data_IF_910327849062
#
_entry.id   IF_910327849062
#
_cell.length_a   1.000
_cell.length_b   1.000
_cell.length_c   1.000
_cell.angle_alpha   90.00
_cell.angle_beta   90.00
_cell.angle_gamma   90.00
#
_symmetry.space_group_name_H-M   'P 1'
#
loop_
_entity.id
_entity.type
_entity.pdbx_description
1 polymer ?
#
# COMPACT_ATOMS: atom_id res chain seq x y z
N UNK A 1 -36.32 -0.70 19.37
CA UNK A 1 -35.25 -0.38 18.17
C UNK A 1 -34.14 0.30 19.15
N UNK A 2 -32.74 -0.46 19.47
CA UNK A 2 -31.83 0.16 20.18
C UNK A 2 -31.41 1.29 18.99
N UNK A 3 -30.58 2.31 20.02
CA UNK A 3 -29.81 3.24 18.68
C UNK A 3 -28.94 2.41 18.23
N UNK A 4 -27.80 2.72 17.39
CA UNK A 4 -26.50 2.25 17.32
C UNK A 4 -25.78 2.60 17.76
N UNK A 5 -24.88 1.64 18.56
CA UNK A 5 -23.60 2.59 19.39
C UNK A 5 -22.77 2.59 17.98
N UNK A 6 -22.60 4.04 18.18
CA UNK A 6 -21.81 4.26 17.26
C UNK A 6 -20.54 3.97 18.18
N UNK A 7 -19.58 3.56 17.38
CA UNK A 7 -18.54 2.96 18.17
C UNK A 7 -17.54 4.39 17.26
N UNK A 8 -16.32 4.95 18.14
CA UNK A 8 -15.44 5.71 18.54
C UNK A 8 -14.21 5.50 18.49
N UNK A 9 -12.94 5.72 17.58
CA UNK A 9 -11.32 5.84 17.92
C UNK A 9 -11.27 7.19 17.97
N UNK A 10 -9.90 7.52 18.76
CA UNK A 10 -9.13 8.60 19.02
C UNK A 10 -7.74 8.39 18.04
N UNK A 11 -8.07 9.69 16.95
CA UNK A 11 -7.44 9.97 16.15
C UNK A 11 -5.78 10.45 16.90
N UNK A 12 -4.38 10.49 16.31
CA UNK A 12 -3.16 10.86 16.97
C UNK A 12 -3.44 12.71 17.12
N UNK A 13 -2.87 13.31 18.08
CA UNK A 13 -2.52 14.26 18.50
C UNK A 13 -1.33 15.17 17.70
N UNK A 14 -2.24 16.30 16.58
CA UNK A 14 -0.96 17.39 16.17
C UNK A 14 -0.40 17.72 17.35
N UNK A 15 1.09 17.48 17.76
CA UNK A 15 2.32 18.35 18.41
C UNK A 15 2.35 19.76 17.73
N UNK A 16 2.15 20.27 16.71
CA UNK A 16 1.97 21.48 15.99
C UNK A 16 1.05 22.23 15.76
N UNK A 17 -0.17 22.02 16.40
CA UNK A 17 -1.35 23.00 16.73
C UNK A 17 -1.06 23.45 18.14
N UNK A 18 -1.05 24.70 18.07
CA UNK A 18 -1.66 25.77 19.12
C UNK A 18 -2.38 25.23 20.27
N UNK A 19 -2.29 24.88 21.38
CA UNK A 19 -2.94 24.30 22.57
C UNK A 19 -4.52 25.15 22.55
N UNK A 20 -5.88 24.65 21.72
CA UNK A 20 -6.41 25.02 22.17
C UNK A 20 -7.14 23.82 23.53
N UNK A 21 -6.83 24.85 24.69
CA UNK A 21 -7.57 24.04 26.25
C UNK A 21 -8.13 23.11 26.01
N UNK A 22 -8.57 21.47 25.50
CA UNK A 22 -9.49 20.51 25.88
C UNK A 22 -8.76 19.32 25.99
N UNK A 23 -8.76 18.48 27.30
CA UNK A 23 -8.26 17.30 27.43
C UNK A 23 -9.04 16.45 26.74
N UNK A 24 -9.88 16.64 25.84
CA UNK A 24 -10.47 15.35 24.70
C UNK A 24 -9.75 15.21 23.59
N UNK A 25 -9.70 13.74 23.36
CA UNK A 25 -8.99 12.83 23.05
C UNK A 25 -10.33 13.08 21.56
N UNK A 26 -9.23 13.55 20.34
CA UNK A 26 -10.27 13.82 19.24
C UNK A 26 -10.67 12.40 18.80
N UNK A 27 -11.97 11.78 19.36
CA UNK A 27 -12.36 10.54 18.76
C UNK A 27 -13.65 10.86 17.16
N UNK A 28 -12.81 9.77 16.38
CA UNK A 28 -13.70 10.28 15.23
C UNK A 28 -14.91 9.02 15.18
N UNK A 29 -16.13 9.20 14.57
CA UNK A 29 -17.00 7.51 14.24
C UNK A 29 -16.45 7.06 13.27
N UNK A 30 -16.61 5.70 13.57
CA UNK A 30 -16.37 5.06 12.97
C UNK A 30 -17.52 4.05 12.18
N UNK A 31 -17.62 3.92 10.62
CA UNK A 31 -18.78 3.50 9.92
C UNK A 31 -19.01 2.04 9.55
N UNK A 32 -19.71 1.20 9.77
CA UNK A 32 -19.65 -0.03 8.97
C UNK A 32 -20.43 0.47 7.92
N UNK A 33 -20.11 0.43 6.57
CA UNK A 33 -20.69 0.78 5.23
C UNK A 33 -21.50 -0.67 4.08
N UNK A 34 -22.81 -0.66 4.12
CA UNK A 34 -23.30 -2.01 3.36
C UNK A 34 -24.28 -1.29 2.45
N UNK A 35 -24.31 -0.01 2.14
CA UNK A 35 -24.68 0.63 1.45
C UNK A 35 -23.85 1.92 0.53
N UNK A 36 -24.61 1.92 -0.58
CA UNK A 36 -23.29 2.74 -1.31
C UNK A 36 -23.37 4.49 -0.38
N UNK A 37 -25.32 4.75 -0.36
CA UNK A 37 -25.17 5.86 0.41
C UNK A 37 -25.11 6.65 1.61
N UNK A 38 -24.35 5.32 2.23
CA UNK A 38 -23.61 5.66 3.79
C UNK A 38 -21.89 6.29 3.33
N UNK A 39 -21.44 6.32 1.86
CA UNK A 39 -20.25 6.82 1.45
C UNK A 39 -20.35 8.23 1.58
N UNK A 40 -19.53 8.88 2.03
CA UNK A 40 -19.00 10.70 1.19
C UNK A 40 -19.72 10.72 0.16
N UNK A 41 -20.23 11.90 -0.72
CA UNK A 41 -20.72 12.34 -1.33
C UNK A 41 -19.55 12.51 -1.93
N UNK A 42 -18.33 13.44 -1.89
CA UNK A 42 -17.20 13.90 -2.35
C UNK A 42 -15.76 12.66 -2.66
N UNK A 43 -16.29 11.38 -2.23
CA UNK A 43 -15.49 10.38 -2.41
C UNK A 43 -16.28 9.39 -3.49
N UNK A 44 -17.28 9.74 -3.76
CA UNK A 44 -18.41 8.91 -4.58
C UNK A 44 -17.73 9.62 -6.12
N UNK A 45 -18.25 11.07 -5.96
CA UNK A 45 -18.04 12.01 -7.35
C UNK A 45 -16.58 13.23 -6.82
N UNK A 46 -15.70 12.43 -7.52
CA UNK A 46 -14.23 13.23 -6.85
C UNK A 46 -13.70 14.57 -8.42
N UNK A 47 -13.72 15.25 -7.54
CA UNK A 47 -13.84 16.52 -8.50
C UNK A 47 -12.59 17.37 -8.39
N UNK A 48 -12.17 18.48 -9.17
CA UNK A 48 -10.35 19.04 -9.71
C UNK A 48 -10.60 20.03 -8.43
N UNK A 49 -11.85 20.47 -8.40
CA UNK A 49 -12.25 21.80 -7.17
C UNK A 49 -12.21 20.70 -5.25
N UNK A 50 -12.29 19.56 -5.27
CA UNK A 50 -12.04 19.30 -4.10
C UNK A 50 -10.79 17.99 -4.36
N UNK A 51 -9.51 18.64 -3.73
CA UNK A 51 -8.78 17.36 -3.61
C UNK A 51 -9.37 16.83 -1.81
N UNK A 52 -8.93 14.94 -1.81
CA UNK A 52 -9.20 14.58 -0.75
C UNK A 52 -7.97 13.88 -0.51
N UNK A 53 -7.35 13.59 0.91
CA UNK A 53 -6.42 12.69 0.97
C UNK A 53 -7.02 12.07 1.98
N UNK A 54 -7.05 10.23 1.27
CA UNK A 54 -7.57 9.53 2.74
C UNK A 54 -6.41 8.26 3.25
N UNK A 55 -6.86 7.72 4.14
CA UNK A 55 -6.12 6.18 4.40
C UNK A 55 -6.94 5.40 4.07
N UNK A 56 -5.97 4.28 3.94
CA UNK A 56 -6.62 3.62 2.69
C UNK A 56 -6.22 1.97 3.41
N UNK A 57 -6.53 1.06 3.62
CA UNK A 57 -6.51 -0.62 3.17
C UNK A 57 -7.14 -1.23 2.86
N UNK A 58 -7.00 -2.62 2.89
CA UNK A 58 -7.91 -3.68 2.65
C UNK A 58 -7.81 -5.06 3.49
N UNK A 59 -8.80 -5.91 3.70
CA UNK A 59 -8.52 -6.82 4.27
C UNK A 59 -9.34 -8.14 3.71
N UNK A 60 -9.21 -9.12 4.12
CA UNK A 60 -9.69 -10.18 3.18
C UNK A 60 -9.28 -12.08 3.28
N UNK A 61 -9.46 -12.84 3.08
CA UNK A 61 -9.04 -14.45 2.75
C UNK A 61 -8.19 -14.24 1.72
N UNK A 62 -6.81 -14.75 2.09
CA UNK A 62 -5.82 -15.07 1.02
C UNK A 62 -5.72 -13.74 0.39
N UNK A 63 -6.08 -11.99 0.77
CA UNK A 63 -6.32 -11.18 -0.31
C UNK A 63 -5.35 -11.03 -1.26
N UNK A 64 -5.76 -11.11 -2.58
CA UNK A 64 -4.79 -11.36 -4.04
C UNK A 64 -5.78 -11.56 -5.31
N UNK A 65 -5.22 -11.72 -5.99
CA UNK A 65 -6.81 -12.22 -7.43
C UNK A 65 -7.44 -13.26 -7.56
N UNK A 66 -6.93 -14.62 -6.49
CA UNK A 66 -7.67 -15.17 -6.33
C UNK A 66 -8.45 -15.15 -4.69
N UNK A 67 -7.99 -14.79 -4.00
CA UNK A 67 -8.41 -14.54 -2.49
C UNK A 67 -9.75 -13.73 -3.05
N UNK A 68 -10.35 -13.62 -1.30
CA UNK A 68 -11.86 -12.75 -1.01
C UNK A 68 -11.36 -11.46 -0.22
N UNK A 69 -11.36 -10.41 -1.28
CA UNK A 69 -11.82 -9.14 -0.41
C UNK A 69 -13.07 -9.11 0.87
N UNK A 70 -12.56 -8.79 1.39
CA UNK A 70 -13.82 -8.72 2.77
C UNK A 70 -14.61 -7.62 3.14
N UNK A 71 -13.43 -6.41 3.15
CA UNK A 71 -13.81 -5.09 3.83
C UNK A 71 -12.57 -4.37 3.16
N UNK A 72 -12.91 -3.15 2.69
CA UNK A 72 -11.92 -1.58 2.67
C UNK A 72 -12.27 -0.69 3.64
N UNK A 73 -10.96 -0.14 4.41
CA UNK A 73 -10.81 0.54 5.82
C UNK A 73 -10.79 2.24 4.73
N UNK A 74 -11.72 3.15 4.85
CA UNK A 74 -11.27 4.62 4.22
C UNK A 74 -10.90 5.14 5.93
N UNK A 75 -9.90 5.78 5.88
CA UNK A 75 -9.70 7.12 6.84
C UNK A 75 -9.48 8.32 6.42
N UNK A 76 -10.87 9.15 6.70
CA UNK A 76 -10.98 10.68 6.51
C UNK A 76 -10.82 11.41 7.58
N UNK A 77 -10.30 12.79 7.92
CA UNK A 77 -10.17 13.49 8.83
C UNK A 77 -11.31 13.75 9.81
N UNK A 78 -12.23 13.51 9.64
CA UNK A 78 -13.82 13.23 10.46
C UNK A 78 -14.41 11.89 10.76
N UNK A 79 -13.83 11.38 10.32
CA UNK A 79 -14.39 9.54 10.10
C UNK A 79 -14.23 8.59 10.00
N UNK A 80 -14.18 7.18 9.83
CA UNK A 80 -13.68 6.05 9.40
C UNK A 80 -14.85 4.84 8.74
N UNK A 81 -14.73 4.67 7.84
CA UNK A 81 -15.40 3.82 6.85
C UNK A 81 -15.04 2.79 6.73
N UNK A 82 -15.56 1.28 7.26
CA UNK A 82 -15.66 0.26 6.56
C UNK A 82 -16.43 -0.50 5.85
N UNK A 83 -15.63 -0.16 4.32
CA UNK A 83 -16.28 -0.64 3.42
C UNK A 83 -17.11 -2.29 3.48
N UNK A 84 -18.01 -3.05 3.66
CA UNK A 84 -18.22 -4.13 3.78
C UNK A 84 -18.94 -4.88 2.57
N UNK A 85 -17.50 -5.53 2.01
CA UNK A 85 -17.41 -6.10 0.33
C UNK A 85 -18.35 -7.52 0.17
N UNK A 86 -18.72 -8.13 1.87
CA UNK A 86 -19.89 -9.53 1.65
C UNK A 86 -21.24 -9.10 1.93
N UNK A 87 -21.33 -7.92 2.77
CA UNK A 87 -23.01 -7.69 2.95
C UNK A 87 -23.17 -6.59 1.95
N UNK A 88 -22.24 -5.61 1.41
CA UNK A 88 -22.51 -4.48 0.49
C UNK A 88 -22.35 -4.84 -1.29
N UNK A 89 -21.75 -6.38 -1.03
CA UNK A 89 -21.09 -7.03 -2.45
C UNK A 89 -20.30 -6.20 -3.21
N UNK A 90 -20.35 -6.53 -4.79
CA UNK A 90 -20.19 -5.97 -5.97
C UNK A 90 -20.07 -4.48 -6.00
N UNK A 91 -21.27 -4.34 -5.88
CA UNK A 91 -22.05 -3.15 -6.45
C UNK A 91 -21.23 -1.99 -5.51
N UNK A 92 -21.30 -2.44 -3.97
CA UNK A 92 -20.89 -1.16 -3.46
C UNK A 92 -18.92 -1.19 -3.30
N UNK A 93 -18.55 -1.96 -3.61
CA UNK A 93 -17.32 -2.60 -3.79
C UNK A 93 -16.77 -1.36 -5.29
N UNK A 94 -17.32 -1.42 -6.50
CA UNK A 94 -17.51 -0.80 -7.63
C UNK A 94 -17.86 0.41 -7.93
N UNK A 95 -18.56 0.98 -6.57
CA UNK A 95 -18.77 2.35 -6.24
C UNK A 95 -18.17 3.36 -5.78
N UNK A 96 -17.39 2.39 -5.25
CA UNK A 96 -16.06 3.28 -4.97
C UNK A 96 -15.25 3.48 -6.03
N UNK A 97 -14.98 2.75 -7.10
CA UNK A 97 -13.94 2.92 -8.23
C UNK A 97 -13.87 4.38 -8.67
N UNK A 98 -14.39 5.17 -9.09
CA UNK A 98 -14.24 6.56 -9.28
C UNK A 98 -13.41 7.00 -8.49
N UNK A 99 -13.34 7.35 -6.92
CA UNK A 99 -12.58 7.71 -6.28
C UNK A 99 -10.87 7.02 -6.20
N UNK A 100 -11.24 5.43 -6.33
CA UNK A 100 -9.88 5.07 -6.16
C UNK A 100 -8.90 4.74 -7.17
N UNK A 101 -9.48 5.65 -8.49
CA UNK A 101 -8.98 5.38 -9.96
C UNK A 101 -8.59 6.84 -9.90
N UNK A 102 -9.56 7.92 -9.29
CA UNK A 102 -9.01 9.26 -9.36
C UNK A 102 -7.78 9.77 -8.91
N UNK A 103 -7.61 10.90 -9.61
CA UNK A 103 -6.13 12.21 -9.37
C UNK A 103 -6.07 12.69 -8.47
N UNK A 104 -8.03 13.25 -8.08
CA UNK A 104 -8.06 13.90 -7.08
C UNK A 104 -7.93 14.06 -5.35
N UNK A 105 -8.22 12.56 -5.70
CA UNK A 105 -8.01 11.74 -4.07
C UNK A 105 -6.63 11.18 -3.66
N UNK A 106 -6.19 11.30 -2.95
CA UNK A 106 -4.78 11.03 -2.72
C UNK A 106 -5.05 9.83 -1.93
N UNK A 107 -4.35 8.79 -2.31
CA UNK A 107 -5.00 7.21 -1.03
C UNK A 107 -3.47 7.16 -0.53
N UNK A 108 -3.18 7.04 0.88
CA UNK A 108 -2.02 6.96 1.79
C UNK A 108 -2.35 5.61 2.17
N UNK A 109 -1.38 4.54 1.75
CA UNK A 109 -1.66 2.88 2.30
C UNK A 109 -0.13 3.16 3.09
N UNK A 110 -0.10 1.76 3.56
CA UNK A 110 1.19 1.17 3.55
C UNK A 110 1.60 -0.15 2.92
N UNK A 111 1.85 -0.49 1.96
CA UNK A 111 2.43 -1.78 1.28
C UNK A 111 1.32 -1.80 0.37
N UNK A 112 0.84 -1.28 -0.82
CA UNK A 112 -0.37 -0.83 -1.44
C UNK A 112 -0.44 -2.49 -2.40
N UNK A 113 0.41 -3.27 -2.47
CA UNK A 113 0.91 -4.29 -3.47
C UNK A 113 -0.35 -5.36 -3.80
N UNK A 114 -0.56 -5.76 -2.45
CA UNK A 114 -1.50 -6.75 -2.13
C UNK A 114 -3.11 -6.16 -2.50
N UNK A 115 -3.60 -4.95 -1.90
CA UNK A 115 -4.59 -4.56 -2.04
C UNK A 115 -5.00 -3.96 -3.52
N UNK A 116 -3.67 -3.80 -4.19
CA UNK A 116 -3.99 -2.97 -6.06
C UNK A 116 -4.44 -4.54 -6.27
N UNK A 117 -3.30 -5.98 -6.51
CA UNK A 117 -3.86 -7.21 -7.26
C UNK A 117 -5.32 -7.42 -6.67
N UNK A 118 -6.03 -7.49 -5.23
CA UNK A 118 -7.05 -7.54 -5.35
C UNK A 118 -8.43 -6.88 -5.95
N UNK A 119 -8.03 -5.55 -5.77
CA UNK A 119 -9.29 -4.64 -6.44
C UNK A 119 -8.88 -5.12 -8.01
N UNK A 120 -7.73 -5.05 -8.23
CA UNK A 120 -7.66 -5.17 -9.89
C UNK A 120 -8.30 -6.40 -10.81
N UNK A 121 -8.07 -7.51 -10.27
CA UNK A 121 -8.44 -8.56 -10.52
C UNK A 121 -9.84 -8.79 -10.05
N UNK A 122 -10.70 -8.51 -8.69
CA UNK A 122 -11.61 -9.62 -8.52
C UNK A 122 -12.43 -8.24 -8.82
N UNK A 123 -12.29 -6.48 -8.94
CA UNK A 123 -13.08 -5.82 -9.34
C UNK A 123 -13.20 -5.36 -10.23
N UNK A 124 -11.45 -4.91 -11.22
CA UNK A 124 -11.59 -4.33 -12.03
C UNK A 124 -10.84 -2.95 -11.92
N UNK A 125 -10.41 -2.29 -10.72
CA UNK A 125 -10.29 -1.26 -10.11
C UNK A 125 -8.92 -1.29 -10.55
N UNK A 126 -8.06 0.01 -10.83
CA UNK A 126 -6.82 0.57 -10.99
C UNK A 126 -6.47 1.44 -9.58
N UNK A 127 -5.88 1.30 -8.32
CA UNK A 127 -5.34 2.13 -7.83
C UNK A 127 -4.38 3.34 -8.43
N UNK A 128 -4.62 4.39 -7.86
CA UNK A 128 -4.07 5.37 -8.44
C UNK A 128 -3.65 6.65 -7.56
N UNK A 129 -3.24 7.42 -7.63
CA UNK A 129 -2.22 8.72 -6.86
C UNK A 129 -2.40 8.00 -5.41
N UNK A 130 -1.52 7.11 -5.19
CA UNK A 130 -1.15 6.49 -4.28
C UNK A 130 -0.06 6.81 -3.61
N UNK A 131 0.26 7.35 -1.91
CA UNK A 131 1.42 7.35 -1.44
C UNK A 131 1.58 6.43 -0.09
N UNK A 132 2.49 5.37 -0.69
CA UNK A 132 2.63 4.35 0.09
C UNK A 132 4.02 4.61 1.16
N UNK A 133 3.52 4.49 2.31
CA UNK A 133 4.18 5.02 3.65
C UNK A 133 5.29 4.05 3.88
N UNK A 134 5.52 2.80 3.24
CA UNK A 134 6.70 2.06 3.22
C UNK A 134 7.76 2.73 2.10
N UNK A 135 6.91 3.08 1.03
CA UNK A 135 8.57 3.48 0.26
C UNK A 135 8.57 4.84 0.48
N UNK A 136 7.97 5.71 1.37
CA UNK A 136 8.03 6.97 1.63
C UNK A 136 9.24 7.24 3.20
N UNK A 137 8.50 5.82 3.61
CA UNK A 137 9.90 5.51 5.30
C UNK A 137 11.82 5.44 4.26
N UNK A 138 11.76 4.49 3.42
CA UNK A 138 12.50 3.76 2.64
C UNK A 138 13.27 5.61 2.13
N UNK A 139 12.28 6.25 1.07
CA UNK A 139 13.07 7.49 0.98
C UNK A 139 14.11 8.21 1.86
N UNK A 140 13.12 8.42 2.71
CA UNK A 140 13.75 9.59 3.97
C UNK A 140 14.51 8.84 4.30
N UNK A 141 14.82 7.76 4.87
CA UNK A 141 16.14 7.27 5.25
C UNK A 141 17.54 6.94 3.55
N UNK A 142 17.42 7.05 2.80
CA UNK A 142 17.94 7.46 1.57
C UNK A 142 18.36 8.51 1.90
N UNK A 143 17.74 9.43 1.88
CA UNK A 143 18.28 11.21 1.96
C UNK A 143 18.85 11.02 3.00
N UNK A 144 18.51 10.53 4.46
CA UNK A 144 19.81 10.88 5.70
C UNK A 144 21.10 10.14 5.58
N UNK A 145 21.16 9.18 4.32
CA UNK A 145 22.64 9.07 3.92
C UNK A 145 22.80 7.41 3.89
N UNK A 146 21.40 6.77 4.69
CA UNK A 146 21.16 5.48 5.19
C UNK A 146 21.41 4.44 3.89
N UNK A 147 22.84 3.74 4.06
CA UNK A 147 22.56 2.51 3.02
C UNK A 147 21.16 1.16 3.12
N UNK A 148 20.56 1.37 2.34
CA UNK A 148 19.48 0.49 1.96
C UNK A 148 19.70 -1.24 2.02
N UNK A 149 19.38 -2.14 2.99
CA UNK A 149 19.54 -3.58 3.19
C UNK A 149 18.21 -3.96 2.40
N UNK A 150 19.34 -4.86 1.57
CA UNK A 150 17.93 -6.00 0.77
C UNK A 150 16.92 -6.58 1.59
N UNK A 151 15.59 -6.44 1.08
CA UNK A 151 14.28 -6.45 2.20
C UNK A 151 14.12 -6.12 3.38
N UNK A 152 15.05 -4.87 3.93
CA UNK A 152 14.92 -4.00 4.95
C UNK A 152 13.17 -3.10 4.47
N UNK A 153 12.05 -4.02 4.60
CA UNK A 153 10.70 -3.28 4.57
C UNK A 153 10.55 -2.92 6.12
N UNK A 154 10.28 -1.53 6.74
CA UNK A 154 9.49 -1.33 7.97
C UNK A 154 8.49 -1.88 7.84
N UNK A 155 7.67 -2.45 8.82
CA UNK A 155 6.02 -3.09 8.90
C UNK A 155 5.60 -1.61 9.48
N UNK A 156 3.58 -2.01 9.47
CA UNK A 156 3.42 -0.77 9.64
C UNK A 156 3.38 -0.38 11.36
N UNK A 157 3.26 -1.81 12.05
CA UNK A 157 3.43 -1.06 13.48
C UNK A 157 4.81 -0.73 14.00
N UNK A 158 5.62 -1.11 13.22
CA UNK A 158 7.11 -0.64 13.19
C UNK A 158 7.33 0.76 13.03
N UNK A 159 6.95 1.34 12.09
CA UNK A 159 6.20 2.80 11.86
C UNK A 159 5.58 3.15 12.81
N UNK A 160 4.55 3.02 13.19
CA UNK A 160 3.82 3.42 14.67
C UNK A 160 4.56 3.50 16.13
N UNK A 161 5.49 2.23 16.11
CA UNK A 161 6.39 2.59 17.39
C UNK A 161 7.53 3.67 17.36
N UNK A 162 8.05 4.10 15.74
CA UNK A 162 8.88 4.92 15.65
C UNK A 162 8.49 6.18 16.27
N UNK A 163 9.50 6.94 17.25
CA UNK A 163 8.92 8.49 17.76
C UNK A 163 9.17 9.44 16.66
N UNK A 164 9.55 9.37 15.92
CA UNK A 164 9.59 10.35 14.49
C UNK A 164 8.68 10.26 13.93
N UNK A 165 7.63 9.28 13.91
CA UNK A 165 6.13 9.17 13.44
C UNK A 165 5.25 9.19 14.66
N UNK A 166 5.02 8.56 14.90
CA UNK A 166 3.72 8.32 15.97
C UNK A 166 4.04 8.12 17.39
N UNK A 167 5.35 7.80 17.72
CA UNK A 167 5.57 7.05 18.62
C UNK A 167 4.80 5.96 19.96
N UNK A 168 3.59 5.50 19.26
CA UNK A 168 2.87 4.50 19.46
C UNK A 168 3.18 3.24 19.86
N UNK A 169 3.44 2.44 20.99
CA UNK A 169 3.50 1.44 20.91
C UNK A 169 2.35 0.42 20.87
N UNK A 170 2.27 -0.49 19.92
CA UNK A 170 0.72 -0.52 19.38
C UNK A 170 0.98 -2.76 20.16
N UNK A 171 1.40 -2.59 21.24
CA UNK A 171 1.23 -4.37 22.11
C UNK A 171 0.08 -4.77 21.73
N UNK A 172 -1.06 -4.36 22.00
CA UNK A 172 -2.26 -4.73 22.10
C UNK A 172 -3.04 -5.27 20.76
N UNK A 173 -2.43 -5.03 19.79
CA UNK A 173 -2.56 -5.35 18.15
C UNK A 173 -1.96 -6.74 17.86
N UNK A 174 -0.99 -7.01 18.90
CA UNK A 174 -0.28 -8.37 18.48
C UNK A 174 -1.28 -9.55 19.14
N UNK A 175 -2.06 -9.59 19.67
CA UNK A 175 -3.10 -10.52 20.32
C UNK A 175 -4.31 -10.33 19.45
N UNK A 176 -5.08 -9.57 18.30
CA UNK A 176 -5.46 -9.55 17.52
C UNK A 176 -4.69 -10.20 16.51
N UNK A 177 -3.01 -9.46 16.01
CA UNK A 177 -3.05 -10.34 14.91
C UNK A 177 -2.50 -11.73 15.70
N UNK A 178 -2.39 -12.36 16.39
CA UNK A 178 -2.37 -13.86 16.93
C UNK A 178 -3.71 -14.63 16.26
N UNK A 179 -4.58 -14.22 16.74
CA UNK A 179 -6.51 -14.24 16.16
C UNK A 179 -6.57 -14.14 14.83
N UNK A 180 -6.07 -13.18 14.44
CA UNK A 180 -5.89 -12.91 12.98
C UNK A 180 -5.26 -14.02 11.89
N UNK A 181 -4.20 -14.45 12.49
CA UNK A 181 -3.25 -16.30 11.56
C UNK A 181 -4.15 -17.35 11.95
N UNK A 182 -4.86 -17.17 13.22
CA UNK A 182 -5.12 -18.40 13.49
C UNK A 182 -6.51 -18.70 12.29
N UNK A 183 -7.24 -17.91 12.85
CA UNK A 183 -8.40 -17.91 11.85
C UNK A 183 -8.43 -17.25 10.20
N UNK A 184 -7.63 -18.60 9.35
CA UNK A 184 -8.18 -17.70 8.42
C UNK A 184 -9.09 -16.82 7.63
N UNK A 185 -10.24 -17.60 7.91
CA UNK A 185 -11.88 -16.43 7.73
C UNK A 185 -12.28 -15.81 8.69
N UNK A 186 -11.46 -15.22 9.33
CA UNK A 186 -11.71 -13.64 10.55
C UNK A 186 -12.34 -12.97 9.58
N UNK A 187 -11.93 -12.24 8.86
CA UNK A 187 -12.86 -11.20 8.23
C UNK A 187 -14.28 -11.98 7.36
N UNK A 188 -14.36 -12.84 7.49
CA UNK A 188 -15.85 -13.22 6.37
C UNK A 188 -16.97 -12.97 7.39
N UNK A 189 -16.66 -13.51 8.82
CA UNK A 189 -17.91 -13.32 9.75
C UNK A 189 -18.38 -12.12 9.41
N UNK A 190 -20.18 -12.16 10.16
CA UNK A 190 -20.84 -10.87 9.96
C UNK A 190 -22.45 -11.76 11.13
N UNK A 191 -23.04 -10.09 11.84
CA UNK A 191 -22.10 -8.84 11.74
C UNK A 191 -21.06 -8.99 12.23
N UNK A 192 -19.78 -7.84 11.53
CA UNK A 192 -18.54 -7.74 12.39
C UNK A 192 -18.66 -7.26 13.68
N UNK A 193 -17.83 -7.87 14.38
CA UNK A 193 -17.69 -7.99 15.46
C UNK A 193 -17.05 -6.59 16.01
N UNK A 194 -17.50 -5.86 17.51
CA UNK A 194 -16.24 -4.51 17.71
C UNK A 194 -15.14 -4.31 18.16
N UNK A 195 -14.95 -6.04 18.04
CA UNK A 195 -13.03 -6.49 17.25
C UNK A 195 -12.97 -6.18 16.56
N UNK A 196 -13.65 -6.72 15.91
CA UNK A 196 -12.87 -6.76 14.13
C UNK A 196 -13.13 -5.28 13.43
N UNK A 197 -14.03 -4.41 13.88
CA UNK A 197 -14.72 -2.96 13.60
C UNK A 197 -13.19 -2.24 14.33
N UNK A 198 -12.50 -2.16 15.40
CA UNK A 198 -11.45 -1.47 15.99
C UNK A 198 -10.49 -2.19 15.19
N UNK A 199 -10.21 -3.82 15.00
CA UNK A 199 -8.94 -3.79 14.56
C UNK A 199 -9.04 -3.79 12.92
N UNK A 200 -9.69 -3.45 11.84
CA UNK A 200 -9.78 -2.36 11.07
C UNK A 200 -9.66 -1.45 10.55
N UNK A 201 -10.20 -0.39 11.83
CA UNK A 201 -10.05 1.04 11.91
C UNK A 201 -8.60 1.27 12.30
N UNK A 202 -8.06 0.57 13.46
CA UNK A 202 -6.35 0.83 13.39
C UNK A 202 -5.34 0.81 12.47
N UNK A 203 -5.95 -0.54 11.03
CA UNK A 203 -4.93 -0.17 10.13
C UNK A 203 -4.77 1.23 9.14
N UNK A 204 -5.87 1.98 9.50
CA UNK A 204 -6.25 2.93 8.30
C UNK A 204 -5.62 4.28 9.67
N UNK A 205 -5.89 4.48 10.82
CA UNK A 205 -6.59 5.73 11.57
C UNK A 205 -5.61 6.55 11.52
N UNK A 206 -4.58 5.93 11.88
CA UNK A 206 -3.02 6.79 11.88
C UNK A 206 -2.19 7.19 10.71
N UNK A 207 -2.58 6.82 9.17
CA UNK A 207 -1.83 6.82 7.95
C UNK A 207 -1.74 8.22 7.21
N UNK A 208 -3.04 8.92 7.85
CA UNK A 208 -2.93 10.64 7.49
C UNK A 208 -2.32 10.98 8.20
N UNK A 209 -2.03 11.26 9.66
CA UNK A 209 -0.83 12.20 10.65
C UNK A 209 0.51 11.25 10.10
N UNK A 210 0.62 10.34 9.75
CA UNK A 210 1.83 9.62 9.20
C UNK A 210 2.53 10.34 8.21
N UNK A 211 1.09 10.49 7.04
CA UNK A 211 1.50 11.03 5.61
C UNK A 211 2.35 12.66 5.97
N UNK A 212 1.40 13.12 7.00
CA UNK A 212 1.81 14.49 6.67
C UNK A 212 3.07 14.69 7.57
N UNK A 213 3.71 13.35 8.43
CA UNK A 213 4.90 13.57 8.99
C UNK A 213 6.13 13.58 8.71
N UNK A 214 5.61 12.56 7.53
CA UNK A 214 6.87 12.31 6.44
C UNK A 214 6.65 13.35 4.88
N UNK A 215 5.70 13.55 5.05
CA UNK A 215 6.07 15.03 3.71
C UNK A 215 6.52 15.87 4.19
N UNK A 216 6.36 16.49 5.47
CA UNK A 216 7.42 17.13 6.04
C UNK A 216 9.18 17.05 5.78
N UNK A 217 9.33 15.53 5.41
CA UNK A 217 10.58 15.00 5.85
C UNK A 217 11.07 14.85 4.20
N UNK A 218 10.22 14.88 3.17
CA UNK A 218 10.68 14.65 1.76
C UNK A 218 10.91 15.58 1.12
N UNK A 219 12.23 15.20 0.52
CA UNK A 219 12.79 16.19 -0.65
C UNK A 219 11.75 16.18 -1.87
N UNK A 220 11.81 17.10 -2.86
CA UNK A 220 10.71 17.64 -3.81
C UNK A 220 11.14 16.31 -4.82
N UNK A 221 12.53 15.86 -4.80
CA UNK A 221 13.35 14.46 -5.43
C UNK A 221 12.46 13.27 -5.04
N UNK A 222 12.40 13.05 -3.69
CA UNK A 222 11.84 11.81 -3.05
C UNK A 222 10.44 11.69 -3.22
N UNK A 223 10.09 13.16 -3.17
CA UNK A 223 8.19 13.51 -3.42
C UNK A 223 7.73 12.83 -4.89
N UNK A 224 9.04 13.21 -5.72
CA UNK A 224 9.00 11.98 -7.15
C UNK A 224 8.92 11.24 -7.73
N UNK A 225 9.83 10.38 -6.41
CA UNK A 225 10.23 9.06 -5.98
C UNK A 225 8.78 8.38 -5.56
N UNK A 226 8.56 8.92 -4.52
CA UNK A 226 7.30 8.55 -3.74
C UNK A 226 5.91 7.91 -4.70
N UNK A 227 5.90 8.98 -5.91
CA UNK A 227 4.69 8.88 -7.16
C UNK A 227 4.93 8.17 -7.71
N UNK A 228 6.13 8.05 -8.74
CA UNK A 228 6.53 6.94 -9.23
C UNK A 228 6.17 5.33 -8.99
N UNK A 229 7.15 5.50 -7.46
CA UNK A 229 7.35 3.88 -7.00
C UNK A 229 6.24 3.74 -6.54
N UNK A 230 5.17 4.80 -5.59
CA UNK A 230 3.60 4.43 -5.53
C UNK A 230 2.76 3.66 -7.08
N UNK A 231 3.04 4.43 -7.86
CA UNK A 231 2.50 3.92 -9.41
C UNK A 231 3.23 2.49 -9.23
N UNK A 232 4.66 2.51 -9.53
CA UNK A 232 4.77 1.24 -9.85
C UNK A 232 4.81 0.15 -9.42
N UNK A 233 4.22 0.36 -7.55
CA UNK A 233 3.58 -0.92 -6.87
C UNK A 233 2.33 -0.77 -7.04
N UNK A 234 1.36 0.11 -7.26
CA UNK A 234 -0.02 -0.29 -7.70
C UNK A 234 0.11 -1.31 -8.92
N UNK A 235 1.13 -1.32 -10.08
CA UNK A 235 1.01 -2.05 -10.85
C UNK A 235 1.81 -3.74 -10.73
N UNK A 236 2.21 -3.57 -9.75
CA UNK A 236 3.05 -4.53 -8.73
C UNK A 236 1.87 -6.18 -8.96
N UNK A 237 2.28 -7.15 -9.79
CA UNK A 237 1.58 -8.30 -9.54
C UNK A 237 0.14 -7.85 -10.56
N UNK A 238 0.01 -6.86 -10.30
CA UNK A 238 -1.22 -6.59 -11.63
C UNK A 238 -0.81 -7.04 -13.29
N UNK A 239 -0.25 -7.66 -13.55
CA UNK A 239 0.24 -8.54 -14.71
C UNK A 239 -0.95 -8.51 -15.71
N UNK A 240 -1.29 -8.33 -17.11
CA UNK A 240 -1.89 -8.29 -17.47
C UNK A 240 -1.43 -8.53 -19.13
N UNK A 241 -1.79 -8.92 -20.49
CA UNK A 241 -1.36 -9.18 -21.83
C UNK A 241 -1.13 -7.63 -22.41
N UNK A 242 -1.83 -7.07 -21.60
CA UNK A 242 -1.75 -5.85 -22.72
C UNK A 242 -0.38 -4.79 -22.55
N UNK A 243 0.57 -4.83 -21.49
CA UNK A 243 1.85 -4.24 -21.12
C UNK A 243 1.72 -2.89 -20.07
N UNK A 244 -0.07 -3.01 -19.34
CA UNK A 244 -0.42 -2.20 -18.71
C UNK A 244 -0.95 -0.77 -19.98
N UNK A 245 -1.05 -0.91 -20.71
CA UNK A 245 -1.13 -0.08 -21.12
C UNK A 245 -2.85 0.42 -21.24
N UNK A 246 -3.18 0.14 -20.83
CA UNK A 246 -4.67 0.65 -19.65
C UNK A 246 -4.44 1.08 -18.07
N UNK A 247 -3.34 1.42 -18.00
CA UNK A 247 -2.73 2.61 -16.99
C UNK A 247 -2.30 3.18 -16.65
N UNK A 248 -2.86 4.46 -16.21
CA UNK A 248 -2.34 5.99 -16.49
C UNK A 248 -0.69 5.85 -16.49
N UNK A 249 -0.26 6.90 -16.99
CA UNK A 249 1.36 7.05 -17.48
C UNK A 249 2.02 7.71 -15.88
N UNK A 250 3.13 6.97 -15.93
CA UNK A 250 4.20 7.82 -14.59
C UNK A 250 4.11 8.88 -14.69
N UNK A 251 4.34 9.75 -13.22
CA UNK A 251 4.74 10.89 -13.35
C UNK A 251 5.92 11.17 -14.11
N UNK A 252 5.92 12.63 -14.70
CA UNK A 252 7.05 12.39 -15.69
C UNK A 252 8.24 13.40 -14.81
N UNK A 253 9.73 13.06 -14.61
CA UNK A 253 10.65 13.84 -14.29
C UNK A 253 10.04 15.52 -14.36
N UNK A 254 10.03 16.74 -13.21
CA UNK A 254 9.95 18.04 -13.70
C UNK A 254 10.51 18.55 -14.11
N UNK A 255 10.23 19.79 -14.63
CA UNK A 255 10.88 20.01 -16.03
C UNK A 255 12.33 20.82 -14.87
N UNK A 256 11.70 21.10 -13.82
CA UNK A 256 12.71 21.82 -12.90
C UNK A 256 13.39 21.00 -12.24
N UNK A 257 13.92 20.13 -12.63
CA UNK A 257 15.09 18.95 -12.56
C UNK A 257 15.89 17.99 -13.18
N UNK A 258 15.76 19.05 -15.01
CA UNK A 258 16.01 18.21 -15.83
C UNK A 258 16.86 19.41 -16.36
N UNK A 259 18.37 18.63 -16.02
CA UNK A 259 19.84 19.25 -16.42
C UNK A 259 19.84 19.28 -15.05
N UNK A 260 20.06 18.86 -14.03
CA UNK A 260 20.94 18.63 -13.21
C UNK A 260 21.67 17.60 -12.76
N UNK A 261 23.11 17.07 -13.29
CA UNK A 261 23.57 16.48 -13.14
C UNK A 261 23.42 15.39 -12.18
N UNK A 262 22.74 15.30 -11.31
CA UNK A 262 22.12 14.67 -9.88
C UNK A 262 20.33 14.74 -10.30
N UNK A 263 20.10 14.83 -11.20
CA UNK A 263 18.67 14.46 -11.92
C UNK A 263 18.27 13.15 -11.15
N UNK A 264 16.78 12.74 -11.28
CA UNK A 264 16.39 11.56 -10.94
C UNK A 264 16.13 10.32 -12.02
N UNK A 265 16.99 9.13 -12.30
CA UNK A 265 16.71 8.16 -12.84
C UNK A 265 15.11 7.62 -12.67
N UNK A 266 14.87 7.57 -14.44
CA UNK A 266 13.69 7.06 -14.58
C UNK A 266 13.22 5.67 -13.56
N UNK A 267 12.80 5.21 -13.04
CA UNK A 267 12.53 3.76 -12.23
C UNK A 267 11.36 3.13 -13.48
N UNK A 268 11.82 1.94 -13.85
CA UNK A 268 10.52 1.18 -14.37
C UNK A 268 10.05 -0.49 -13.26
N UNK A 269 8.88 -0.99 -14.32
CA UNK A 269 8.80 -2.37 -13.25
C UNK A 269 9.08 -3.27 -14.95
N UNK A 270 9.67 -4.04 -14.65
CA UNK A 270 9.89 -5.28 -15.21
C UNK A 270 9.35 -6.70 -14.60
N UNK A 271 9.04 -7.19 -15.50
CA UNK A 271 8.04 -8.55 -15.29
C UNK A 271 8.68 -9.70 -16.30
N UNK A 272 9.49 -10.57 -15.24
CA UNK A 272 10.30 -11.90 -15.96
C UNK A 272 9.56 -13.28 -15.93
N UNK A 273 9.59 -13.49 -17.05
CA UNK A 273 9.09 -14.87 -16.56
C UNK A 273 9.59 -15.72 -16.48
N UNK A 274 9.50 -16.97 -15.56
CA UNK A 274 10.54 -18.04 -14.86
C UNK A 274 9.80 -19.67 -15.66
N UNK A 275 10.49 -20.06 -16.14
CA UNK A 275 10.03 -21.72 -16.40
C UNK A 275 9.73 -22.27 -15.27
N UNK A 276 8.83 -23.86 -15.56
CA UNK A 276 8.60 -24.60 -14.61
C UNK A 276 9.60 -25.18 -13.68
N UNK A 277 9.91 -25.06 -12.59
CA UNK A 277 10.95 -25.73 -11.75
C UNK A 277 11.96 -24.86 -11.90
N UNK A 278 12.31 -24.00 -12.33
CA UNK A 278 13.31 -22.85 -12.71
C UNK A 278 13.63 -21.95 -11.27
N UNK A 279 12.11 -21.60 -10.54
CA UNK A 279 11.73 -20.39 -9.37
C UNK A 279 13.07 -21.03 -8.17
N UNK A 280 12.93 -22.47 -7.69
CA UNK A 280 14.56 -22.61 -7.15
C UNK A 280 15.69 -22.40 -7.09
N UNK A 281 15.82 -21.95 -8.82
CA UNK A 281 17.65 -21.67 -8.71
C UNK A 281 17.50 -20.63 -8.44
N UNK A 282 16.35 -19.46 -8.59
CA UNK A 282 16.59 -17.97 -8.76
C UNK A 282 16.60 -17.59 -7.02
N UNK A 283 15.86 -18.49 -6.23
CA UNK A 283 16.06 -18.28 -5.35
C UNK A 283 16.84 -18.72 -4.49
N UNK A 284 17.52 -19.58 -4.95
CA UNK A 284 18.75 -21.12 -3.79
C UNK A 284 18.59 -20.82 -2.94
N UNK A 285 19.11 -21.70 -2.37
CA UNK A 285 19.49 -22.47 -0.44
C UNK A 285 19.02 -21.05 0.04
N UNK A 286 17.56 -21.30 1.23
CA UNK A 286 17.68 -20.19 1.83
C UNK A 286 16.97 -19.16 1.69
N UNK A 287 17.06 -18.86 -0.05
CA UNK A 287 16.73 -17.31 -0.14
C UNK A 287 18.86 -16.80 -0.60
N UNK A 288 19.84 -17.38 -0.37
CA UNK A 288 21.22 -16.46 -0.79
C UNK A 288 21.55 -16.20 -2.16
N UNK A 289 20.70 -16.75 -3.00
CA UNK A 289 21.16 -16.48 -4.25
C UNK A 289 20.37 -15.37 -4.61
N UNK A 290 19.46 -15.50 -4.51
CA UNK A 290 18.31 -13.97 -4.64
C UNK A 290 18.57 -13.10 -3.92
N UNK A 291 19.21 -12.96 -2.55
CA UNK A 291 19.93 -11.73 -1.81
C UNK A 291 21.15 -11.18 -2.39
N UNK A 292 22.19 -12.14 -2.65
CA UNK A 292 23.25 -11.88 -3.35
C UNK A 292 22.62 -11.31 -4.99
N UNK A 293 22.23 -11.26 -5.96
CA UNK A 293 21.80 -10.43 -6.72
C UNK A 293 21.14 -9.31 -6.63
N UNK A 294 19.82 -8.89 -5.21
CA UNK A 294 19.51 -7.71 -4.98
C UNK A 294 20.69 -6.84 -4.26
N UNK A 295 21.39 -7.26 -3.76
CA UNK A 295 23.09 -6.69 -3.30
C UNK A 295 23.56 -6.24 -4.58
N UNK A 296 23.69 -6.47 -5.41
CA UNK A 296 24.36 -6.70 -6.69
C UNK A 296 23.78 -5.43 -7.75
N UNK A 297 22.28 -5.91 -7.60
CA UNK A 297 21.91 -4.68 -8.73
C UNK A 297 21.24 -3.46 -8.18
N UNK A 298 21.17 -3.39 -6.96
CA UNK A 298 20.47 -2.59 -5.93
C UNK A 298 19.30 -1.97 -7.08
N UNK A 299 18.04 -2.77 -7.20
CA UNK A 299 16.77 -2.82 -7.66
C UNK A 299 16.03 -3.87 -6.54
N UNK A 300 14.69 -3.61 -6.41
CA UNK A 300 13.63 -4.31 -5.35
C UNK A 300 13.40 -5.11 -6.70
N UNK A 301 13.44 -6.21 -6.03
CA UNK A 301 12.79 -7.86 -6.60
C UNK A 301 12.06 -8.74 -5.85
N UNK A 302 10.80 -8.54 -6.40
CA UNK A 302 9.38 -9.38 -5.63
C UNK A 302 9.61 -10.89 -6.36
N UNK A 303 9.71 -11.52 -5.75
CA UNK A 303 9.16 -12.79 -6.47
C UNK A 303 7.45 -12.97 -5.97
N UNK A 304 6.85 -14.09 -7.27
CA UNK A 304 5.82 -14.29 -7.50
C UNK A 304 5.69 -15.81 -6.63
N UNK A 305 4.57 -15.98 -6.74
CA UNK A 305 4.03 -17.57 -5.90
C UNK A 305 3.03 -16.90 -4.39
N UNK A 306 3.78 -17.33 -2.85
CA UNK A 306 2.50 -16.41 -2.16
C UNK A 306 2.56 -15.41 -2.26
N UNK A 307 2.96 -14.21 -2.95
CA UNK A 307 2.88 -12.84 -2.73
C UNK A 307 2.27 -12.42 -4.17
N UNK A 308 2.54 -13.20 -5.50
CA UNK A 308 1.60 -13.30 -6.57
C UNK A 308 1.99 -14.54 -7.44
N UNK A 309 1.64 -14.32 -9.16
CA UNK A 309 2.08 -15.02 -10.06
C UNK A 309 3.45 -16.27 -9.75
N UNK A 310 2.65 -17.37 -9.13
CA UNK A 310 4.04 -17.96 -9.28
C UNK A 310 5.13 -18.09 -10.29
N UNK A 311 4.85 -18.08 -11.48
CA UNK A 311 5.93 -18.16 -12.72
C UNK A 311 6.36 -16.87 -12.90
N UNK A 312 6.89 -15.78 -12.30
CA UNK A 312 7.03 -14.62 -12.27
C UNK A 312 8.11 -13.79 -11.17
N UNK A 313 8.67 -12.83 -11.86
CA UNK A 313 9.40 -11.79 -10.62
C UNK A 313 9.41 -10.58 -11.81
N UNK A 314 9.24 -10.01 -10.53
CA UNK A 314 9.18 -8.71 -10.97
C UNK A 314 10.35 -7.84 -9.99
N UNK A 315 10.86 -6.33 -11.05
CA UNK A 315 12.13 -5.90 -10.80
C UNK A 315 11.68 -4.53 -10.87
N UNK A 316 11.68 -3.71 -9.80
CA UNK A 316 11.56 -2.04 -9.77
C UNK A 316 12.53 -1.44 -9.32
N UNK A 317 12.70 -0.62 -10.21
CA UNK A 317 14.28 0.67 -10.06
C UNK A 317 14.54 1.10 -10.80
N UNK A 318 15.60 2.01 -11.08
CA UNK A 318 16.79 2.27 -12.58
C UNK A 318 16.34 1.86 -13.42
N UNK A 319 16.54 2.41 -14.60
CA UNK A 319 16.32 1.51 -15.61
C UNK A 319 17.66 0.50 -16.39
N UNK A 320 19.05 1.48 -15.94
CA UNK A 320 20.25 0.23 -15.59
C UNK A 320 19.92 -0.53 -14.39
N UNK A 321 19.24 -0.70 -13.28
CA UNK A 321 19.63 -1.62 -12.27
C UNK A 321 18.69 -2.62 -12.89
N UNK A 322 17.39 -2.55 -12.86
CA UNK A 322 16.29 -3.73 -13.35
C UNK A 322 16.98 -4.16 -14.47
N UNK A 323 17.54 -3.74 -16.03
CA UNK A 323 18.63 -4.77 -17.09
C UNK A 323 19.22 -5.51 -16.06
N UNK A 324 20.24 -5.00 -15.11
CA UNK A 324 21.58 -5.71 -14.61
C UNK A 324 20.49 -7.05 -13.62
N UNK A 325 19.74 -6.55 -13.05
CA UNK A 325 18.82 -7.58 -12.43
C UNK A 325 18.34 -8.75 -13.19
N UNK A 326 17.97 -8.24 -14.54
CA UNK A 326 17.25 -9.58 -15.41
C UNK A 326 18.25 -10.51 -15.63
N UNK A 327 19.46 -9.48 -16.08
CA UNK A 327 20.80 -10.61 -16.64
C UNK A 327 21.16 -11.54 -16.30
N UNK A 328 21.08 -11.18 -14.35
CA UNK A 328 21.63 -12.09 -13.80
C UNK A 328 20.26 -13.34 -13.28
N UNK A 329 18.96 -12.88 -13.49
CA UNK A 329 18.02 -13.50 -12.99
C UNK A 329 18.21 -14.61 -13.98
N UNK A 330 18.72 -14.26 -15.84
CA UNK A 330 18.11 -14.94 -17.03
C UNK A 330 19.30 -15.80 -16.53
N UNK A 331 20.56 -15.62 -16.56
CA UNK A 331 21.87 -16.61 -15.93
C UNK A 331 21.22 -17.69 -14.98
N UNK A 332 20.56 -17.51 -14.33
CA UNK A 332 20.29 -18.87 -13.22
C UNK A 332 19.20 -19.81 -13.78
N UNK A 333 18.46 -19.34 -14.77
CA UNK A 333 17.38 -20.03 -15.26
C UNK A 333 17.82 -21.20 -16.43
N UNK A 334 19.47 -20.47 -16.80
CA UNK A 334 19.86 -21.51 -18.14
C UNK A 334 20.24 -22.60 -17.53
N UNK A 335 20.08 -23.88 -18.15
CA UNK A 335 20.40 -25.14 -17.78
C UNK A 335 22.28 -24.87 -18.31
N UNK A 336 23.18 -25.34 -17.17
CA UNK A 336 24.54 -25.68 -17.24
C UNK A 336 24.47 -27.05 -17.74
N UNK A 337 24.67 -27.46 -18.86
CA UNK A 337 24.99 -28.95 -19.50
C UNK A 337 26.49 -29.38 -19.01
#
# INVERSE_FOLDING_TARGET
MASPHEIHVALPHDPGGKSLESDGHFSVPIHVVTQVSQLPIEFLEPSPERQLVIGFDCEGVDLCRHGTLCIMQLAFPSAIYLVDAIEGGEALVKACKPALESNYITKVIHDCKRDSEALYFQFGIKLHNVVDTQIAYSLIKEQEGQIRAPDDYISFVSLLADPCYCGISYAEKEEVRVLLRQDPNFWTYRPLSEMMVRAAADDVRFLLFIYYKMLEKLSEQSLWYLAVRGALYCRCFCVNDNQYADWPSLPPVPDQMLGDPNAPEEEILSVLDVPPGKMGRIIGKRGATILSIKESCNAEIFMGGAKGPPDKVFIIGPIKQVRKAEAMLRGRMLDIF
#
